data_IF_000710758339
#
_entry.id   IF_000710758339
#
_cell.length_a   1.000
_cell.length_b   1.000
_cell.length_c   1.000
_cell.angle_alpha   90.00
_cell.angle_beta   90.00
_cell.angle_gamma   90.00
#
_symmetry.space_group_name_H-M   'P 1'
#
loop_
_entity.id
_entity.type
_entity.pdbx_description
1 polymer ?
#
# COMPACT_ATOMS: atom_id res chain seq x y z
N UNK A 1 69.05 -8.20 -61.62
CA UNK A 1 68.73 -8.06 -60.15
C UNK A 1 67.25 -9.30 -60.05
N UNK A 2 67.29 -9.64 -58.95
CA UNK A 2 65.82 -10.46 -58.58
C UNK A 2 64.97 -9.28 -58.45
N UNK A 3 63.43 -9.80 -58.73
CA UNK A 3 62.84 -10.79 -57.66
C UNK A 3 61.70 -10.87 -58.45
N UNK A 4 60.50 -12.21 -58.25
CA UNK A 4 59.41 -12.66 -58.43
C UNK A 4 58.31 -12.20 -58.17
N UNK A 5 56.84 -12.47 -57.65
CA UNK A 5 55.44 -12.18 -58.81
C UNK A 5 54.46 -11.51 -57.45
N UNK A 6 53.41 -11.24 -58.57
CA UNK A 6 51.74 -11.26 -57.38
C UNK A 6 50.67 -11.08 -59.06
N UNK A 7 49.66 -11.82 -59.01
CA UNK A 7 48.82 -12.96 -58.39
C UNK A 7 47.71 -11.63 -57.50
N UNK A 8 46.49 -12.58 -58.08
CA UNK A 8 45.46 -12.77 -56.99
C UNK A 8 44.62 -10.67 -57.77
N UNK A 9 43.36 -11.25 -57.48
CA UNK A 9 42.44 -12.04 -57.26
C UNK A 9 40.95 -11.88 -58.03
N UNK A 10 40.44 -12.92 -58.31
CA UNK A 10 39.19 -13.02 -58.97
C UNK A 10 38.20 -12.99 -56.93
N UNK A 11 37.56 -12.17 -57.34
CA UNK A 11 36.38 -12.19 -56.40
C UNK A 11 35.46 -13.17 -56.39
N UNK A 12 35.48 -13.25 -55.20
CA UNK A 12 34.42 -14.75 -54.61
C UNK A 12 33.51 -13.61 -54.28
N UNK A 13 31.97 -13.88 -54.38
CA UNK A 13 30.60 -13.41 -54.01
C UNK A 13 30.75 -14.26 -52.85
N UNK A 14 30.50 -13.93 -51.78
CA UNK A 14 30.81 -14.21 -50.01
C UNK A 14 29.16 -14.33 -49.83
N UNK A 15 28.16 -15.04 -50.56
CA UNK A 15 26.94 -14.62 -50.03
C UNK A 15 26.86 -14.77 -48.32
N UNK A 16 26.98 -13.71 -47.88
CA UNK A 16 26.23 -13.31 -46.19
C UNK A 16 25.17 -14.04 -45.94
N UNK A 17 25.20 -15.28 -45.34
CA UNK A 17 23.94 -15.75 -44.74
C UNK A 17 23.82 -14.88 -43.28
N UNK A 18 23.45 -14.06 -43.90
CA UNK A 18 22.47 -13.04 -42.38
C UNK A 18 21.70 -13.86 -41.71
N UNK A 19 21.90 -13.94 -40.48
CA UNK A 19 21.35 -15.07 -39.82
C UNK A 19 20.44 -13.89 -39.06
N UNK A 20 19.26 -13.70 -39.03
CA UNK A 20 18.36 -13.01 -38.88
C UNK A 20 18.78 -13.10 -36.99
N UNK A 21 19.22 -12.48 -36.26
CA UNK A 21 19.01 -12.57 -34.91
C UNK A 21 17.79 -11.66 -34.57
N UNK A 22 16.33 -12.78 -33.91
CA UNK A 22 15.66 -12.71 -33.42
C UNK A 22 15.75 -11.92 -32.37
N UNK A 23 15.81 -10.54 -31.72
CA UNK A 23 15.61 -9.92 -30.74
C UNK A 23 14.90 -10.29 -29.42
N UNK A 24 15.46 -10.21 -28.12
CA UNK A 24 14.77 -10.20 -27.12
C UNK A 24 13.63 -11.38 -26.30
N UNK A 25 14.19 -12.73 -26.74
CA UNK A 25 13.37 -13.61 -25.60
C UNK A 25 14.94 -14.39 -24.96
N UNK A 26 15.08 -14.58 -24.23
CA UNK A 26 15.54 -15.54 -23.53
C UNK A 26 15.99 -17.01 -23.82
N UNK A 27 17.19 -17.69 -23.73
CA UNK A 27 17.28 -19.08 -24.49
C UNK A 27 16.57 -20.11 -23.33
N UNK A 28 15.84 -21.07 -24.17
CA UNK A 28 15.03 -22.04 -23.58
C UNK A 28 15.56 -22.73 -22.21
N UNK A 29 15.01 -23.20 -21.18
CA UNK A 29 15.87 -23.42 -20.07
C UNK A 29 16.44 -22.55 -19.50
N UNK A 30 16.93 -21.40 -19.45
CA UNK A 30 17.76 -20.69 -18.68
C UNK A 30 16.82 -20.44 -17.45
N UNK A 31 17.57 -19.82 -16.65
CA UNK A 31 16.91 -19.46 -14.69
C UNK A 31 17.44 -18.52 -14.69
N UNK A 32 16.66 -17.40 -13.83
CA UNK A 32 16.62 -16.42 -13.34
C UNK A 32 16.12 -16.00 -12.15
N UNK A 33 16.49 -15.06 -11.07
CA UNK A 33 15.77 -14.79 -9.83
C UNK A 33 15.59 -13.10 -10.31
N UNK A 34 14.37 -13.03 -10.16
CA UNK A 34 14.06 -11.66 -10.27
C UNK A 34 13.20 -11.20 -9.19
N UNK A 35 14.12 -10.58 -7.89
CA UNK A 35 13.16 -10.21 -6.97
C UNK A 35 13.49 -11.72 -6.12
N UNK A 36 12.20 -11.79 -5.16
CA UNK A 36 11.84 -12.96 -4.74
C UNK A 36 11.70 -14.15 -5.68
N UNK A 37 11.29 -13.84 -6.61
CA UNK A 37 10.39 -14.70 -7.49
C UNK A 37 11.86 -15.60 -8.77
N UNK A 38 11.50 -16.87 -8.45
CA UNK A 38 11.90 -17.87 -9.77
C UNK A 38 11.28 -18.12 -10.97
N UNK A 39 12.27 -17.50 -12.48
CA UNK A 39 12.08 -17.24 -13.58
C UNK A 39 12.70 -18.71 -14.60
N UNK A 40 12.15 -19.07 -15.44
CA UNK A 40 12.66 -20.32 -15.97
C UNK A 40 11.96 -19.76 -17.69
N UNK A 41 12.95 -19.60 -18.29
CA UNK A 41 12.54 -19.51 -19.95
C UNK A 41 11.34 -20.63 -20.80
N UNK A 42 11.16 -20.17 -21.11
CA UNK A 42 10.37 -21.21 -21.84
C UNK A 42 10.71 -21.70 -23.44
N UNK A 43 10.26 -22.77 -23.44
CA UNK A 43 10.30 -23.19 -25.29
C UNK A 43 10.54 -22.18 -26.32
N UNK A 44 9.41 -21.26 -25.92
CA UNK A 44 8.77 -19.89 -26.65
C UNK A 44 10.11 -18.71 -26.68
N UNK A 45 10.76 -18.56 -26.03
CA UNK A 45 11.59 -17.27 -25.64
C UNK A 45 11.40 -16.47 -24.43
N UNK A 46 10.07 -17.00 -23.65
CA UNK A 46 9.48 -16.28 -23.15
C UNK A 46 9.52 -16.53 -21.39
N UNK A 47 9.91 -15.40 -20.97
CA UNK A 47 10.26 -16.08 -18.73
C UNK A 47 8.78 -16.31 -18.13
N UNK A 48 8.29 -17.30 -17.70
CA UNK A 48 8.27 -17.56 -16.57
C UNK A 48 8.05 -17.61 -15.36
N UNK A 49 7.34 -16.70 -14.54
CA UNK A 49 8.15 -16.70 -13.05
C UNK A 49 6.69 -17.17 -11.95
N UNK A 50 7.43 -17.57 -11.10
CA UNK A 50 6.85 -17.25 -10.17
C UNK A 50 5.90 -15.88 -9.41
N UNK A 51 4.64 -15.93 -8.80
CA UNK A 51 4.18 -14.39 -8.40
C UNK A 51 3.97 -14.64 -6.85
N UNK A 52 4.93 -14.61 -5.95
CA UNK A 52 5.43 -14.17 -4.98
C UNK A 52 4.88 -12.78 -4.36
N UNK A 53 4.31 -12.36 -3.45
CA UNK A 53 4.31 -11.18 -2.57
C UNK A 53 6.07 -10.71 -2.38
N UNK A 54 6.81 -10.23 -2.80
CA UNK A 54 8.00 -10.19 -2.26
C UNK A 54 8.11 -8.75 -0.97
N UNK A 55 8.66 -9.04 -0.06
CA UNK A 55 8.56 -8.36 0.89
C UNK A 55 10.26 -7.54 0.48
N UNK A 56 9.86 -5.99 0.41
CA UNK A 56 11.09 -5.21 0.08
C UNK A 56 11.72 -5.07 1.10
N UNK A 57 12.88 -5.04 1.62
CA UNK A 57 13.64 -4.42 2.90
C UNK A 57 13.00 -3.24 3.60
N UNK A 58 12.56 -1.99 2.58
CA UNK A 58 11.71 -1.22 3.23
C UNK A 58 9.84 -1.49 3.61
N UNK A 59 9.84 -2.21 3.45
CA UNK A 59 8.38 -2.73 3.98
C UNK A 59 8.44 -3.26 5.64
N UNK A 60 9.69 -4.43 5.53
CA UNK A 60 10.17 -4.27 7.20
C UNK A 60 10.67 -3.20 7.72
N UNK A 61 10.79 -2.22 7.70
CA UNK A 61 11.76 -1.21 8.36
C UNK A 61 10.57 0.48 8.62
N UNK A 62 9.42 0.18 7.78
CA UNK A 62 8.44 1.61 7.25
C UNK A 62 7.20 1.12 7.38
N UNK A 63 6.53 -0.16 8.22
CA UNK A 63 4.97 0.35 8.50
C UNK A 63 5.75 1.16 9.90
N UNK A 64 5.12 2.64 9.46
CA UNK A 64 4.86 3.97 10.16
C UNK A 64 4.15 3.01 11.29
N UNK A 65 4.75 2.26 12.87
CA UNK A 65 4.21 2.25 13.34
C UNK A 65 3.98 3.65 14.17
N UNK A 66 2.66 3.90 14.19
CA UNK A 66 2.17 4.98 14.46
C UNK A 66 2.28 4.98 15.58
N UNK A 67 3.33 5.41 16.43
CA UNK A 67 3.37 5.39 17.79
C UNK A 67 2.44 6.26 17.98
N UNK A 68 1.50 5.50 18.85
CA UNK A 68 0.33 6.15 19.14
C UNK A 68 1.24 7.15 20.32
N UNK A 69 1.15 8.25 20.20
CA UNK A 69 1.60 9.25 21.41
C UNK A 69 1.36 8.70 22.94
N UNK A 70 2.39 8.04 23.87
CA UNK A 70 1.97 7.34 24.69
C UNK A 70 1.14 7.99 25.74
N UNK A 71 -0.19 7.15 25.95
CA UNK A 71 -1.25 7.58 26.53
C UNK A 71 -0.93 7.73 27.64
N UNK A 72 -0.72 8.76 28.21
CA UNK A 72 -0.62 9.05 29.69
C UNK A 72 -1.81 8.64 30.51
N UNK A 73 -1.64 7.19 31.35
CA UNK A 73 -3.40 6.93 32.24
C UNK A 73 -2.72 6.62 33.22
N UNK A 74 -3.98 6.37 34.18
CA UNK A 74 -3.84 5.95 35.55
C UNK A 74 -3.66 4.48 35.36
N UNK A 75 -2.10 4.22 36.16
CA UNK A 75 -2.17 2.87 36.36
C UNK A 75 -2.98 1.66 36.70
N UNK A 76 -3.02 0.68 35.98
CA UNK A 76 -3.59 -0.77 36.12
C UNK A 76 -5.27 -0.32 35.71
N UNK A 77 -6.00 1.24 35.38
CA UNK A 77 -6.91 1.65 35.14
C UNK A 77 -7.72 0.89 33.76
N UNK A 78 -9.12 0.82 34.28
CA UNK A 78 -9.58 0.54 32.58
C UNK A 78 -10.48 1.65 32.30
N UNK A 79 -10.22 2.41 31.40
CA UNK A 79 -11.06 2.81 30.52
C UNK A 79 -11.65 2.84 29.08
N UNK A 80 -12.58 3.88 28.41
CA UNK A 80 -13.43 4.03 27.44
C UNK A 80 -12.80 4.96 26.42
N UNK A 81 -12.03 4.51 25.69
CA UNK A 81 -11.70 5.40 24.25
C UNK A 81 -12.65 4.98 23.36
N UNK A 82 -13.44 5.86 22.57
CA UNK A 82 -14.59 5.81 21.74
C UNK A 82 -15.52 4.86 22.49
N UNK A 83 -15.91 3.41 21.74
CA UNK A 83 -16.57 2.55 21.67
C UNK A 83 -15.25 1.37 22.64
N UNK A 84 -14.16 1.54 22.54
CA UNK A 84 -12.96 0.61 22.74
C UNK A 84 -13.11 0.58 24.32
N UNK A 85 -12.69 -0.67 25.05
CA UNK A 85 -12.37 -0.84 26.07
C UNK A 85 -10.86 -0.86 26.27
N UNK A 86 -9.89 0.08 27.20
CA UNK A 86 -8.56 0.04 27.44
C UNK A 86 -8.10 -0.45 28.70
N UNK A 87 -6.99 -0.97 29.08
CA UNK A 87 -6.53 -1.40 30.07
C UNK A 87 -5.43 -0.62 30.21
N UNK A 88 -5.13 0.04 31.24
CA UNK A 88 -3.60 0.64 31.51
C UNK A 88 -2.51 -0.28 31.92
N UNK A 89 -1.49 -0.07 31.54
CA UNK A 89 -0.07 -0.76 32.39
C UNK A 89 0.40 -0.42 33.74
N UNK A 90 0.72 -0.97 34.32
CA UNK A 90 1.49 -0.56 35.43
C UNK A 90 1.96 1.10 35.87
N UNK A 91 3.02 1.31 34.82
CA UNK A 91 3.67 2.00 34.51
C UNK A 91 3.17 3.41 34.28
N UNK A 92 1.74 3.14 33.77
CA UNK A 92 1.06 4.37 33.58
C UNK A 92 1.22 4.98 32.07
N UNK A 93 1.94 4.51 31.14
CA UNK A 93 2.70 5.02 29.86
C UNK A 93 1.85 4.63 28.65
N UNK A 94 1.49 3.06 28.78
CA UNK A 94 0.72 3.10 27.57
C UNK A 94 -0.59 2.09 27.92
N UNK A 95 -1.81 1.81 27.17
CA UNK A 95 -2.73 0.84 26.94
C UNK A 95 -3.13 0.11 26.10
N UNK A 96 -3.59 -0.94 26.55
CA UNK A 96 -4.08 -1.76 25.34
C UNK A 96 -5.74 -1.80 25.52
N UNK A 97 -5.98 -1.62 24.14
CA UNK A 97 -7.32 -1.13 23.77
C UNK A 97 -8.01 -2.65 22.85
N UNK A 98 -9.07 -2.36 22.88
CA UNK A 98 -9.84 -3.69 21.68
C UNK A 98 -9.67 -2.65 20.86
N UNK A 99 -10.31 -3.58 19.21
CA UNK A 99 -10.24 -2.63 18.03
C UNK A 99 -11.06 -3.22 17.63
N UNK A 100 -12.61 -2.71 17.88
CA UNK A 100 -13.71 -2.21 18.07
C UNK A 100 -14.03 -1.11 16.66
N UNK A 101 -14.07 -1.27 15.65
CA UNK A 101 -14.44 -0.27 14.21
C UNK A 101 -15.36 0.35 14.97
N UNK A 102 -15.10 1.68 15.72
CA UNK A 102 -16.27 2.12 16.57
C UNK A 102 -16.83 3.11 15.23
N UNK A 103 -18.53 3.01 14.95
CA UNK A 103 -19.30 3.21 14.20
C UNK A 103 -19.30 4.76 15.33
N UNK A 104 -19.34 6.09 15.31
CA UNK A 104 -19.71 7.19 15.27
C UNK A 104 -21.13 7.33 15.90
N UNK A 105 -21.43 7.01 16.98
CA UNK A 105 -23.23 6.94 17.09
C UNK A 105 -23.90 8.29 17.59
N UNK A 106 -24.03 8.82 16.13
CA UNK A 106 -24.30 10.28 16.04
C UNK A 106 -23.91 11.39 16.75
N UNK A 107 -23.30 11.38 17.80
CA UNK A 107 -22.93 12.23 18.33
C UNK A 107 -21.43 13.11 17.95
N UNK A 108 -21.43 14.11 16.70
CA UNK A 108 -20.21 15.06 16.53
C UNK A 108 -20.22 15.85 17.48
N UNK A 109 -18.60 16.04 17.20
CA UNK A 109 -18.34 17.59 18.38
C UNK A 109 -18.31 18.50 17.53
N UNK A 110 -19.46 19.42 17.78
CA UNK A 110 -19.38 20.39 17.33
C UNK A 110 -20.14 21.71 17.78
N UNK A 111 -19.70 23.27 17.58
CA UNK A 111 -20.08 24.36 18.42
C UNK A 111 -21.44 24.48 17.84
N UNK A 112 -22.65 24.35 18.19
CA UNK A 112 -23.81 24.62 18.28
C UNK A 112 -24.90 25.39 19.60
N UNK A 113 -25.59 26.13 18.83
CA UNK A 113 -26.71 26.31 20.04
C UNK A 113 -27.50 25.56 21.03
N UNK A 114 -27.28 25.46 21.88
CA UNK A 114 -27.94 24.60 22.60
C UNK A 114 -29.58 24.30 22.56
N UNK A 115 -29.61 22.65 22.49
CA UNK A 115 -30.85 22.33 21.77
C UNK A 115 -31.74 22.70 20.90
N UNK A 116 -30.81 23.25 19.95
CA UNK A 116 -31.11 23.53 18.01
C UNK A 116 -30.98 21.95 17.90
N UNK A 117 -31.70 22.60 16.72
CA UNK A 117 -31.79 21.45 15.19
C UNK A 117 -31.45 22.15 13.97
N UNK A 118 -30.06 21.30 13.57
CA UNK A 118 -29.36 21.74 12.17
C UNK A 118 -29.70 20.20 10.93
N UNK A 119 -29.21 21.04 9.90
CA UNK A 119 -28.83 19.80 9.06
C UNK A 119 -27.08 20.30 9.09
N UNK A 120 -26.53 18.88 9.08
CA UNK A 120 -25.17 18.41 8.19
C UNK A 120 -25.62 17.51 7.40
N UNK A 121 -25.28 18.47 6.16
CA UNK A 121 -25.63 17.98 4.76
C UNK A 121 -27.11 17.11 4.40
N UNK A 122 -27.16 15.70 4.21
CA UNK A 122 -28.61 14.79 4.22
C UNK A 122 -29.16 14.74 6.10
N UNK A 123 -28.39 15.06 6.61
CA UNK A 123 -28.78 14.21 7.97
C UNK A 123 -29.00 15.47 8.99
N UNK A 124 -29.85 15.65 9.96
CA UNK A 124 -31.07 15.73 10.98
C UNK A 124 -29.81 16.15 12.25
N UNK A 125 -29.48 17.19 12.97
CA UNK A 125 -28.61 16.77 13.72
C UNK A 125 -29.45 17.75 15.13
N UNK A 126 -29.34 17.19 16.57
CA UNK A 126 -29.76 17.90 17.51
C UNK A 126 -28.49 18.10 18.72
N UNK A 127 -28.41 19.74 19.07
CA UNK A 127 -27.13 20.00 19.65
C UNK A 127 -27.60 19.60 21.40
N UNK A 128 -26.77 18.93 21.71
CA UNK A 128 -26.55 18.77 23.09
C UNK A 128 -26.92 20.34 23.90
N UNK A 129 -27.11 20.17 25.07
CA UNK A 129 -27.34 21.25 26.08
C UNK A 129 -25.96 22.11 26.45
N UNK A 130 -25.16 21.73 26.12
CA UNK A 130 -23.91 21.90 26.57
C UNK A 130 -23.27 22.62 25.43
N UNK A 131 -23.76 22.86 23.98
CA UNK A 131 -23.41 23.16 22.89
C UNK A 131 -22.26 22.84 22.07
N UNK A 132 -22.24 21.71 22.84
CA UNK A 132 -20.35 21.06 22.32
C UNK A 132 -20.33 19.92 21.67
N UNK A 133 -21.68 19.23 21.21
CA UNK A 133 -21.78 17.86 20.46
C UNK A 133 -22.78 18.20 19.87
N UNK A 134 -23.45 17.15 18.95
CA UNK A 134 -24.68 17.12 18.59
C UNK A 134 -25.12 15.49 17.97
N UNK A 135 -26.18 15.11 18.36
CA UNK A 135 -26.44 13.98 17.92
C UNK A 135 -27.55 13.94 16.68
N UNK A 136 -26.91 13.03 15.47
CA UNK A 136 -27.01 13.04 14.17
C UNK A 136 -27.78 11.84 13.76
N UNK A 137 -28.80 11.57 12.66
CA UNK A 137 -29.37 10.99 11.94
C UNK A 137 -27.72 10.39 11.36
N UNK A 138 -28.02 9.04 11.01
CA UNK A 138 -27.16 8.12 10.04
C UNK A 138 -27.37 7.97 8.50
N UNK A 139 -27.85 8.48 7.80
CA UNK A 139 -28.13 8.25 6.08
C UNK A 139 -26.94 8.87 5.69
N UNK A 140 -26.65 7.80 4.70
CA UNK A 140 -25.37 7.76 3.60
C UNK A 140 -26.25 9.04 2.53
N UNK A 141 -25.02 10.14 2.75
CA UNK A 141 -26.26 11.09 1.59
C UNK A 141 -25.15 11.26 0.39
N UNK A 142 -26.34 11.82 -0.69
CA UNK A 142 -25.82 11.70 -2.03
C UNK A 142 -24.53 12.52 -2.70
N UNK A 143 -23.68 12.25 -3.73
CA UNK A 143 -22.80 13.57 -3.90
C UNK A 143 -23.55 14.73 -3.98
N UNK A 144 -22.89 16.00 -3.56
CA UNK A 144 -23.35 17.17 -3.47
C UNK A 144 -24.55 17.61 -2.65
N UNK A 145 -24.43 16.73 -1.45
CA UNK A 145 -25.55 17.53 -0.62
C UNK A 145 -24.35 17.94 0.82
N UNK A 146 -24.61 19.60 0.34
CA UNK A 146 -23.91 20.50 1.44
C UNK A 146 -25.25 20.90 2.52
#
# INVERSE_FOLDING_TARGET
>A
MKVTPAIAAMALFVIMATTVAAASGCTPGEKKKEDCNTCTCTATGVWACTRRGCITKREAEESPIVKREAQKCTPNSTFKKDCNTCTCNSSGTSAICTQLGCLSRGRRQVNCTPGTTFKDKCNTCRCSSNGRSAACTLKACPPGSY
#
